data_IF_983385963057
#
_entry.id   IF_983385963057
#
_cell.length_a   1.000
_cell.length_b   1.000
_cell.length_c   1.000
_cell.angle_alpha   90.00
_cell.angle_beta   90.00
_cell.angle_gamma   90.00
#
_symmetry.space_group_name_H-M   'P 1'
#
loop_
_entity.id
_entity.type
_entity.pdbx_description
1 polymer ?
#
# COMPACT_ATOMS: atom_id res chain seq x y z
N UNK A 1 1.60 -2.24 20.30
CA UNK A 1 0.92 -3.22 19.35
C UNK A 1 0.71 -1.79 17.95
N UNK A 2 -0.47 -1.11 18.40
CA UNK A 2 -0.69 -0.07 17.54
C UNK A 2 0.78 0.89 16.02
N UNK A 3 1.58 1.16 17.20
CA UNK A 3 3.02 2.29 16.88
C UNK A 3 3.57 1.63 16.59
N UNK A 4 4.17 0.35 16.52
CA UNK A 4 4.85 -0.57 15.54
C UNK A 4 4.70 -1.02 14.45
N UNK A 5 3.04 -1.09 14.20
CA UNK A 5 2.10 -1.45 13.10
C UNK A 5 2.49 -0.31 12.08
N UNK A 6 2.18 0.75 12.70
CA UNK A 6 2.39 2.25 12.39
C UNK A 6 3.53 2.21 11.36
N UNK A 7 4.46 2.21 12.05
CA UNK A 7 6.03 2.34 11.62
C UNK A 7 6.19 1.25 10.34
N UNK A 8 5.91 -0.02 10.73
CA UNK A 8 6.05 -0.79 9.49
C UNK A 8 5.10 -0.16 8.29
N UNK A 9 4.09 0.10 8.38
CA UNK A 9 3.25 0.80 6.79
C UNK A 9 3.96 1.62 6.66
N UNK A 10 4.63 2.56 7.24
CA UNK A 10 5.86 3.48 6.43
C UNK A 10 6.58 3.26 5.86
N UNK A 11 7.58 2.19 6.37
CA UNK A 11 8.47 1.38 6.22
C UNK A 11 8.32 0.75 5.02
N UNK A 12 7.01 0.32 4.84
CA UNK A 12 6.83 -0.35 3.63
C UNK A 12 6.48 0.45 2.14
N UNK A 13 5.67 1.48 2.45
CA UNK A 13 5.85 2.51 1.26
C UNK A 13 6.64 3.04 1.19
N UNK A 14 7.86 3.26 2.20
CA UNK A 14 9.42 4.23 1.85
C UNK A 14 9.74 3.16 0.40
N UNK A 15 9.68 1.94 1.22
CA UNK A 15 10.73 0.70 0.14
C UNK A 15 9.87 0.76 -1.53
N UNK A 16 8.48 0.96 -1.07
CA UNK A 16 7.67 1.04 -2.46
C UNK A 16 8.36 2.14 -3.39
N UNK A 17 8.12 3.52 -2.12
CA UNK A 17 8.69 4.48 -2.81
C UNK A 17 9.97 4.58 -3.73
N UNK A 18 10.96 4.08 -2.66
CA UNK A 18 12.29 3.97 -3.68
C UNK A 18 12.55 3.08 -4.92
N UNK A 19 11.79 1.53 -4.40
CA UNK A 19 11.79 0.82 -5.75
C UNK A 19 11.08 1.75 -7.16
N UNK A 20 9.92 2.46 -7.15
CA UNK A 20 8.86 2.39 -8.20
C UNK A 20 9.35 4.08 -8.59
N UNK A 21 10.25 4.90 -7.49
CA UNK A 21 10.42 6.42 -7.87
C UNK A 21 9.72 7.06 -8.20
N UNK A 22 8.66 6.91 -7.43
CA UNK A 22 6.93 7.48 -7.34
C UNK A 22 6.62 7.17 -5.82
N UNK A 23 5.80 8.58 -5.20
CA UNK A 23 4.82 8.21 -4.07
C UNK A 23 3.52 7.68 -4.49
N UNK A 24 3.47 6.61 -3.76
CA UNK A 24 1.64 6.14 -4.16
C UNK A 24 1.22 5.17 -2.79
N UNK A 25 0.52 6.15 -2.22
CA UNK A 25 0.53 5.61 -0.18
C UNK A 25 -0.51 4.82 -0.43
N UNK A 26 -1.12 3.67 -1.28
CA UNK A 26 -2.16 2.64 -1.17
C UNK A 26 -1.37 1.73 -0.44
N UNK A 27 -0.10 1.23 -0.01
CA UNK A 27 0.00 0.42 0.85
C UNK A 27 0.15 1.08 2.08
N UNK A 28 0.22 1.89 2.46
CA UNK A 28 0.13 2.69 3.65
C UNK A 28 -1.16 2.64 4.27
N UNK A 29 -2.29 2.95 2.99
CA UNK A 29 -3.56 2.99 3.21
C UNK A 29 -4.61 1.82 3.93
N UNK A 30 -3.99 0.52 2.64
CA UNK A 30 -4.36 -0.63 3.45
C UNK A 30 -3.88 -1.07 4.29
N UNK A 31 -2.72 -1.61 4.38
CA UNK A 31 -2.02 -1.82 5.54
C UNK A 31 -2.38 -1.68 7.14
N UNK A 32 -2.06 0.04 6.94
CA UNK A 32 -1.88 0.92 7.82
C UNK A 32 -3.23 1.14 8.57
N UNK A 33 -4.54 1.60 7.29
CA UNK A 33 -5.71 1.75 8.13
C UNK A 33 -6.62 0.21 8.11
N UNK A 34 -6.75 -0.70 6.96
CA UNK A 34 -7.34 -1.72 7.11
C UNK A 34 -6.77 -2.67 8.01
N UNK A 35 -5.63 -3.32 7.83
CA UNK A 35 -4.57 -3.78 8.38
C UNK A 35 -4.86 -3.50 10.23
N UNK A 36 -4.97 -2.53 10.91
CA UNK A 36 -5.32 -2.03 11.89
C UNK A 36 -6.71 -2.42 12.43
N UNK A 37 -7.94 -1.73 11.33
CA UNK A 37 -9.12 -2.02 11.87
C UNK A 37 -9.17 -3.42 12.29
N UNK A 38 -8.50 -4.70 11.22
CA UNK A 38 -8.48 -6.39 11.24
C UNK A 38 -8.26 -6.63 13.18
N UNK A 39 -7.27 -5.58 13.56
CA UNK A 39 -6.56 -5.90 14.86
C UNK A 39 -7.51 -5.94 15.90
N UNK A 40 -8.63 -4.76 16.19
CA UNK A 40 -9.69 -4.30 17.15
C UNK A 40 -10.62 -5.64 17.28
N UNK A 41 -10.67 -6.68 15.63
CA UNK A 41 -12.14 -7.41 15.86
C UNK A 41 -12.05 -8.44 16.79
N UNK A 42 -12.22 -9.08 17.49
CA UNK A 42 -12.35 -10.19 18.57
C UNK A 42 -13.77 -10.89 18.32
N UNK A 43 -12.94 -12.05 17.25
CA UNK A 43 -14.11 -13.02 16.62
C UNK A 43 -13.70 -14.32 17.17
N UNK A 44 -14.78 -15.32 17.09
CA UNK A 44 -14.46 -16.56 16.92
C UNK A 44 -13.30 -17.17 15.99
N UNK A 45 -12.36 -17.70 16.57
CA UNK A 45 -11.46 -18.64 15.55
C UNK A 45 -11.54 -18.81 14.05
N UNK A 46 -12.60 -19.78 13.94
CA UNK A 46 -12.82 -20.75 12.34
C UNK A 46 -13.58 -19.59 11.33
N UNK A 47 -14.33 -18.75 11.82
CA UNK A 47 -14.80 -18.16 10.57
C UNK A 47 -13.69 -17.00 10.32
N UNK A 48 -12.88 -16.37 10.92
CA UNK A 48 -11.82 -15.19 10.84
C UNK A 48 -10.45 -15.52 10.63
N UNK A 49 -10.79 -16.94 10.85
CA UNK A 49 -9.37 -17.52 9.64
C UNK A 49 -9.49 -17.85 8.11
N UNK A 50 -10.56 -17.71 8.11
CA UNK A 50 -10.77 -17.65 6.44
C UNK A 50 -11.32 -16.02 5.27
N UNK A 51 -11.89 -15.10 6.51
CA UNK A 51 -12.01 -14.01 6.64
C UNK A 51 -10.48 -13.03 6.13
N UNK A 52 -9.55 -13.66 7.14
CA UNK A 52 -8.40 -13.40 7.11
C UNK A 52 -7.32 -13.71 5.94
N UNK A 53 -7.86 -14.78 5.77
CA UNK A 53 -6.92 -15.11 4.14
C UNK A 53 -7.96 -14.74 3.07
N UNK A 54 -8.92 -13.79 3.30
CA UNK A 54 -10.06 -13.89 2.17
C UNK A 54 -8.95 -12.45 1.60
N UNK A 55 -8.81 -11.74 2.68
CA UNK A 55 -8.44 -10.19 3.09
C UNK A 55 -7.00 -10.20 2.84
N UNK A 56 -6.39 -10.80 2.65
CA UNK A 56 -4.74 -10.53 2.29
C UNK A 56 -4.76 -11.28 1.24
N UNK A 57 -5.31 -11.78 0.40
CA UNK A 57 -5.69 -12.22 -1.19
C UNK A 57 -5.69 -10.97 -1.60
N UNK A 58 -6.88 -10.85 -0.98
CA UNK A 58 -7.67 -9.25 -2.18
C UNK A 58 -6.64 -8.52 -1.65
N UNK A 59 -6.03 -7.98 -0.40
CA UNK A 59 -5.46 -7.11 -0.59
C UNK A 59 -4.12 -6.94 -1.07
N UNK A 60 -3.37 -8.17 -1.36
CA UNK A 60 -2.05 -8.23 -2.69
C UNK A 60 -2.81 -8.27 -3.88
N UNK A 61 -3.65 -8.72 -4.43
CA UNK A 61 -4.34 -8.57 -5.54
C UNK A 61 -4.66 -7.27 -5.77
N UNK A 62 -5.21 -6.07 -4.82
CA UNK A 62 -5.36 -5.07 -5.20
C UNK A 62 -4.03 -3.93 -5.30
N UNK A 63 -3.57 -4.09 -4.47
CA UNK A 63 -1.89 -3.89 -4.75
C UNK A 63 -1.47 -4.20 -5.81
N UNK A 64 -0.92 -5.46 -6.22
CA UNK A 64 -0.37 -5.38 -7.42
C UNK A 64 -0.95 -4.99 -8.66
N UNK A 65 -2.26 -5.22 -8.43
CA UNK A 65 -2.95 -4.18 -9.69
C UNK A 65 -2.76 -2.70 -10.04
N UNK A 66 -2.91 -2.04 -8.99
CA UNK A 66 -3.21 -0.57 -8.98
C UNK A 66 -1.37 0.01 -9.08
N UNK A 67 -0.04 -0.71 -8.32
CA UNK A 67 0.76 -0.32 -8.89
C UNK A 67 1.63 -0.81 -10.24
N UNK A 68 0.67 -1.74 -10.87
CA UNK A 68 0.74 -2.27 -12.19
C UNK A 68 0.39 -1.10 -12.85
N UNK A 69 -0.98 -0.74 -12.79
CA UNK A 69 -1.70 -0.04 -13.57
C UNK A 69 -1.16 1.53 -13.70
N UNK A 70 -0.47 1.96 -12.34
CA UNK A 70 -0.21 3.22 -12.26
C UNK A 70 1.69 3.27 -12.91
N UNK A 71 1.78 1.99 -12.64
CA UNK A 71 3.40 2.02 -13.43
C UNK A 71 3.06 2.21 -15.09
N UNK A 72 2.68 1.41 -15.48
CA UNK A 72 2.01 1.41 -16.94
C UNK A 72 1.51 2.86 -18.10
N UNK A 73 0.81 3.38 -16.37
CA UNK A 73 0.27 4.65 -17.24
C UNK A 73 1.29 5.80 -17.33
N UNK A 74 2.09 5.69 -16.09
CA UNK A 74 3.48 6.52 -16.16
C UNK A 74 4.39 6.58 -17.57
N UNK A 75 4.33 4.94 -18.30
CA UNK A 75 5.45 4.65 -18.81
C UNK A 75 4.61 5.43 -20.41
N UNK A 76 3.58 4.84 -20.65
CA UNK A 76 2.56 5.43 -21.60
C UNK A 76 2.04 6.99 -21.70
N UNK A 77 1.97 7.20 -21.10
CA UNK A 77 1.72 8.83 -21.00
C UNK A 77 2.47 9.68 -19.92
N UNK A 78 3.34 10.46 -20.74
CA UNK A 78 4.60 11.33 -19.88
C UNK A 78 3.61 12.65 -19.76
N UNK A 79 4.22 12.36 -18.24
CA UNK A 79 3.22 13.68 -18.10
C UNK A 79 3.37 14.99 -18.19
N UNK A 80 2.32 15.72 -18.27
CA UNK A 80 1.98 17.15 -18.41
C UNK A 80 2.63 18.01 -17.96
N UNK A 81 2.56 17.60 -16.23
CA UNK A 81 2.61 18.27 -15.37
C UNK A 81 3.75 17.35 -14.70
N UNK A 82 4.72 17.84 -13.94
CA UNK A 82 5.28 17.34 -12.54
C UNK A 82 4.59 17.60 -11.64
N UNK A 83 4.06 16.52 -11.21
CA UNK A 83 3.58 16.56 -10.06
C UNK A 83 4.68 16.79 -8.86
N UNK A 84 3.81 17.31 -7.73
CA UNK A 84 5.23 17.64 -6.69
C UNK A 84 6.04 16.12 -6.14
N UNK A 85 4.96 14.52 -6.17
CA UNK A 85 5.41 13.57 -5.86
C UNK A 85 6.47 13.07 -6.32
N UNK A 86 6.47 13.70 -8.05
CA UNK A 86 7.72 13.35 -8.94
C UNK A 86 8.89 13.70 -8.66
N UNK A 87 8.64 15.14 -7.96
CA UNK A 87 9.71 15.92 -7.63
C UNK A 87 10.80 15.67 -6.35
N UNK A 88 10.02 14.87 -4.89
CA UNK A 88 10.65 14.36 -4.12
C UNK A 88 11.24 13.51 -4.26
N UNK A 89 11.31 12.41 -5.49
CA UNK A 89 12.02 11.31 -5.42
C UNK A 89 12.80 11.48 -6.44
N UNK A 90 12.80 12.73 -7.13
CA UNK A 90 14.21 13.42 -8.03
C UNK A 90 15.08 13.82 -7.16
N UNK A 91 14.90 14.32 -6.18
CA UNK A 91 15.36 15.08 -5.47
C UNK A 91 16.04 13.60 -4.17
N UNK A 92 15.76 12.31 -3.97
CA UNK A 92 16.52 11.48 -2.92
C UNK A 92 17.52 10.89 -3.57
#
# INVERSE_FOLDING_TARGET
MLSVFLISSVVHEYILAFAFRFFYPVLLLMFGGFGVVLMFIKTRARQFNVFLWLSLILGTGILMCLYSIEWYARRNCPPVYVSIYHLCCYYI
#
